data_IF_648513834280
#
_entry.id   IF_648513834280
#
_cell.length_a   1.000
_cell.length_b   1.000
_cell.length_c   1.000
_cell.angle_alpha   90.00
_cell.angle_beta   90.00
_cell.angle_gamma   90.00
#
_symmetry.space_group_name_H-M   'P 1'
#
loop_
_entity.id
_entity.type
_entity.pdbx_description
1 polymer ?
#
# COMPACT_ATOMS: atom_id res chain seq x y z
N UNK A 1 -14.29 -10.53 -3.91
CA UNK A 1 -13.58 -10.69 -2.61
C UNK A 1 -12.23 -10.36 -2.42
N UNK A 2 -10.94 -10.80 -3.30
CA UNK A 2 -9.75 -9.76 -2.81
C UNK A 2 -9.57 -8.46 -2.77
N UNK A 3 -9.96 -7.90 -2.95
CA UNK A 3 -10.39 -6.04 -3.21
C UNK A 3 -10.79 -6.15 -1.59
N UNK A 4 -11.86 -6.04 -1.22
CA UNK A 4 -12.30 -5.97 0.21
C UNK A 4 -11.40 -6.57 1.34
N UNK A 5 -10.53 -7.66 0.90
CA UNK A 5 -9.85 -8.70 2.44
C UNK A 5 -8.21 -7.39 2.02
N UNK A 6 -8.06 -7.57 0.96
CA UNK A 6 -6.92 -6.06 1.21
C UNK A 6 -7.45 -4.68 1.45
N UNK A 7 -8.74 -4.05 1.20
CA UNK A 7 -8.95 -2.96 2.02
C UNK A 7 -8.90 -3.24 3.73
N UNK A 8 -9.46 -4.50 4.11
CA UNK A 8 -9.09 -4.31 5.41
C UNK A 8 -8.21 -4.36 5.60
N UNK A 9 -6.89 -5.38 4.83
CA UNK A 9 -5.52 -4.99 5.41
C UNK A 9 -4.69 -4.26 5.48
N UNK A 10 -5.18 -3.06 4.55
CA UNK A 10 -4.33 -2.03 4.52
C UNK A 10 -4.99 -1.07 5.98
N UNK A 11 -6.42 -1.25 6.01
CA UNK A 11 -7.40 -0.40 7.20
C UNK A 11 -7.02 -0.74 8.60
N UNK A 12 -6.15 -1.97 8.64
CA UNK A 12 -5.80 -2.61 10.26
C UNK A 12 -4.34 -1.86 10.13
N UNK A 13 -3.35 -1.62 9.22
CA UNK A 13 -2.12 -1.57 8.98
C UNK A 13 -1.77 -0.45 9.32
N UNK A 14 -2.71 0.37 8.63
CA UNK A 14 -3.43 2.01 8.83
C UNK A 14 -3.07 2.41 10.38
N UNK A 15 -4.23 1.74 11.37
CA UNK A 15 -4.30 2.14 12.45
C UNK A 15 -3.23 1.35 13.24
N UNK A 16 -2.86 0.61 13.14
CA UNK A 16 -1.83 0.02 13.78
C UNK A 16 -0.28 0.75 13.57
N UNK A 17 -0.24 1.60 12.21
CA UNK A 17 0.97 2.20 12.43
C UNK A 17 0.55 3.47 13.54
N UNK A 18 -0.59 3.67 13.56
CA UNK A 18 -0.94 5.44 14.07
C UNK A 18 -0.85 5.10 15.50
N UNK A 19 -1.54 3.59 15.73
CA UNK A 19 -0.96 3.07 17.55
C UNK A 19 0.42 3.46 17.84
N UNK A 20 1.39 2.22 16.60
CA UNK A 20 2.25 2.30 17.14
C UNK A 20 3.49 3.81 17.23
N UNK A 21 2.87 4.68 16.63
CA UNK A 21 3.48 5.82 16.45
C UNK A 21 3.26 7.03 17.55
N UNK A 22 2.11 6.43 18.20
CA UNK A 22 1.41 7.30 19.28
C UNK A 22 2.48 6.95 20.67
N UNK A 23 2.97 5.79 20.55
CA UNK A 23 3.66 5.00 21.70
C UNK A 23 5.14 5.27 21.49
N UNK A 24 5.70 5.31 20.30
CA UNK A 24 6.83 5.46 20.24
C UNK A 24 7.40 6.83 20.33
N UNK A 25 6.70 8.09 20.77
CA UNK A 25 7.44 9.36 20.63
C UNK A 25 8.07 10.26 19.32
N UNK A 26 8.10 9.16 18.17
CA UNK A 26 8.86 9.43 16.96
C UNK A 26 7.84 9.02 15.69
N UNK A 27 7.32 9.99 14.83
CA UNK A 27 6.54 10.40 14.22
C UNK A 27 6.72 9.50 13.02
N UNK A 28 5.85 8.87 12.54
CA UNK A 28 5.83 7.55 11.38
C UNK A 28 5.01 8.85 10.41
N UNK A 29 6.52 8.78 9.25
CA UNK A 29 6.31 9.55 7.90
C UNK A 29 5.80 8.16 7.13
N UNK A 30 4.32 8.33 6.42
CA UNK A 30 4.52 7.86 5.48
C UNK A 30 4.64 8.10 3.80
N UNK A 31 5.84 8.98 3.71
CA UNK A 31 6.55 9.59 2.34
C UNK A 31 8.13 9.62 2.64
N UNK A 32 8.60 7.95 3.94
CA UNK A 32 9.66 7.72 3.99
C UNK A 32 10.99 7.32 2.74
N UNK A 33 11.68 6.92 3.41
CA UNK A 33 12.65 6.41 2.62
C UNK A 33 12.11 4.81 1.32
N UNK A 34 11.45 4.38 2.43
CA UNK A 34 10.45 3.07 1.63
C UNK A 34 9.26 3.35 0.43
N UNK A 35 8.83 4.49 0.51
CA UNK A 35 7.76 5.18 -0.45
C UNK A 35 8.22 5.15 -2.09
N UNK A 36 9.20 5.70 -2.65
CA UNK A 36 9.68 5.32 -3.93
C UNK A 36 9.47 4.34 -4.39
N UNK A 37 10.15 3.34 -3.33
CA UNK A 37 10.09 1.84 -3.67
C UNK A 37 8.31 1.05 -4.02
N UNK A 38 7.39 1.45 -2.73
CA UNK A 38 6.71 1.28 -2.79
C UNK A 38 5.39 1.65 -3.92
N UNK A 39 5.67 3.17 -4.20
CA UNK A 39 5.07 3.59 -5.29
C UNK A 39 5.37 3.32 -6.69
N UNK A 40 6.62 2.79 -7.04
CA UNK A 40 7.02 2.44 -8.22
C UNK A 40 6.27 0.86 -8.72
N UNK A 41 6.12 0.04 -6.98
CA UNK A 41 5.68 -1.37 -7.44
C UNK A 41 3.93 -1.11 -7.77
N UNK A 42 3.29 0.26 -6.69
CA UNK A 42 1.84 0.24 -7.07
C UNK A 42 1.52 0.71 -8.54
N UNK A 43 2.92 1.71 -9.11
CA UNK A 43 2.46 1.88 -10.28
C UNK A 43 2.36 0.40 -11.75
N UNK A 44 3.37 -0.29 -11.31
CA UNK A 44 3.28 -1.47 -11.83
C UNK A 44 1.99 -2.36 -11.93
N UNK A 45 1.55 -2.33 -10.27
CA UNK A 45 0.17 -3.42 -10.07
C UNK A 45 -1.28 -2.52 -11.14
N UNK A 46 -0.99 -0.96 -10.80
CA UNK A 46 -2.17 -0.35 -11.16
C UNK A 46 -2.28 -0.79 -12.82
N UNK A 47 -1.10 -0.70 -13.40
CA UNK A 47 -0.87 -0.90 -14.76
C UNK A 47 -1.19 -2.07 -15.49
N UNK A 48 -1.14 -3.22 -14.85
CA UNK A 48 -1.71 -4.69 -14.64
C UNK A 48 -2.73 -5.03 -15.05
N UNK A 49 -3.58 -4.44 -14.05
CA UNK A 49 -4.81 -4.63 -13.26
C UNK A 49 -5.75 -3.78 -14.64
N UNK A 50 -5.43 -2.50 -14.93
CA UNK A 50 -5.80 -1.55 -15.71
C UNK A 50 -5.77 -2.65 -17.38
N UNK A 51 -4.39 -2.73 -17.59
CA UNK A 51 -4.82 -3.46 -19.03
C UNK A 51 -4.92 -4.55 -19.05
N UNK A 52 -5.45 -5.49 -18.25
CA UNK A 52 -6.36 -6.76 -17.86
C UNK A 52 -7.96 -6.22 -17.92
N UNK A 53 -7.81 -5.40 -17.32
CA UNK A 53 -9.54 -4.96 -17.47
C UNK A 53 -9.68 -3.84 -18.96
N UNK A 54 -8.84 -3.63 -19.66
CA UNK A 54 -9.20 -2.68 -20.66
C UNK A 54 -9.15 -1.27 -20.18
N UNK A 55 -8.97 -1.01 -19.51
CA UNK A 55 -9.96 0.36 -18.80
C UNK A 55 -8.61 0.95 -17.73
N UNK A 56 -8.51 2.25 -18.32
CA UNK A 56 -7.33 3.26 -17.89
C UNK A 56 -7.89 5.00 -17.17
N UNK A 57 -7.84 5.14 -16.21
CA UNK A 57 -8.18 6.21 -15.53
C UNK A 57 -7.35 6.92 -14.85
N UNK A 58 -6.97 8.56 -15.31
CA UNK A 58 -5.63 8.45 -14.79
C UNK A 58 -6.08 9.25 -13.00
N UNK A 59 -7.00 9.78 -13.15
CA UNK A 59 -8.24 9.95 -11.52
C UNK A 59 -7.88 8.22 -11.10
N UNK A 60 -8.47 7.67 -11.01
CA UNK A 60 -8.40 6.41 -10.67
C UNK A 60 -7.28 6.18 -10.56
N UNK A 61 -5.96 6.32 -11.13
CA UNK A 61 -4.46 6.06 -10.92
C UNK A 61 -4.20 6.71 -10.10
N UNK A 62 -4.29 7.82 -10.12
CA UNK A 62 -3.64 8.62 -8.88
C UNK A 62 -3.83 8.39 -7.53
N UNK A 63 -5.08 7.64 -6.95
CA UNK A 63 -5.76 7.12 -5.66
C UNK A 63 -5.35 5.24 -6.04
N UNK A 64 -5.65 4.80 -6.95
CA UNK A 64 -5.02 3.37 -7.09
C UNK A 64 -3.72 3.35 -6.96
N UNK A 65 -2.64 4.11 -6.84
CA UNK A 65 -1.45 4.34 -6.70
C UNK A 65 -0.79 4.70 -5.29
N UNK A 66 -1.17 5.67 -5.03
CA UNK A 66 -1.27 6.45 -3.78
C UNK A 66 -1.26 5.75 -2.57
N UNK A 67 -2.83 5.18 -2.65
CA UNK A 67 -3.49 4.33 -1.69
C UNK A 67 -2.81 3.56 -1.02
N UNK A 68 -2.16 2.17 -1.99
CA UNK A 68 -1.63 1.14 -1.83
C UNK A 68 0.00 1.32 -1.44
N UNK A 69 0.25 2.42 -1.69
CA UNK A 69 1.96 3.11 -1.41
C UNK A 69 1.79 3.74 -0.18
N UNK A 70 0.65 4.53 0.12
CA UNK A 70 0.86 4.75 1.65
C UNK A 70 0.43 3.20 2.84
N UNK A 71 -0.48 2.57 2.22
CA UNK A 71 -1.00 1.33 2.83
C UNK A 71 0.35 0.42 3.34
N UNK A 72 1.26 0.14 1.99
CA UNK A 72 2.58 -0.80 2.24
C UNK A 72 2.95 -0.02 3.54
N UNK A 73 3.81 1.20 3.37
CA UNK A 73 4.26 1.78 4.53
C UNK A 73 4.18 1.92 6.09
N UNK A 74 3.08 1.80 5.63
CA UNK A 74 2.03 1.53 6.97
C UNK A 74 1.97 0.40 7.82
N UNK A 75 2.10 -0.73 6.77
CA UNK A 75 2.25 -2.34 6.92
C UNK A 75 3.62 -2.84 7.26
N UNK A 76 4.92 -1.82 6.99
CA UNK A 76 5.86 -2.47 6.95
C UNK A 76 6.09 -1.45 7.92
N UNK A 77 5.70 -0.61 8.22
CA UNK A 77 6.09 -0.03 9.88
C UNK A 77 5.40 -0.64 11.07
N UNK A 78 4.29 -1.70 10.53
CA UNK A 78 3.75 -2.12 11.93
C UNK A 78 4.78 -3.72 11.88
N UNK A 79 5.21 -4.35 11.07
CA UNK A 79 5.97 -5.76 10.62
C UNK A 79 7.20 -5.02 11.21
N UNK A 80 7.72 -4.26 11.08
CA UNK A 80 9.05 -3.70 11.85
C UNK A 80 8.71 -3.73 13.03
N UNK A 81 7.84 -3.35 14.04
CA UNK A 81 7.32 -3.10 15.42
C UNK A 81 6.96 -4.54 15.68
N UNK A 82 6.08 -5.27 15.38
CA UNK A 82 5.70 -6.42 15.62
C UNK A 82 6.82 -7.51 15.39
N UNK A 83 7.72 -7.83 14.46
CA UNK A 83 8.05 -8.97 14.23
C UNK A 83 9.36 -8.62 14.39
N UNK A 84 10.39 -7.29 14.62
CA UNK A 84 11.77 -7.03 14.53
C UNK A 84 12.76 -7.27 13.44
N UNK A 85 11.47 -7.84 12.48
CA UNK A 85 12.23 -8.10 11.48
C UNK A 85 11.81 -6.66 10.04
N UNK A 86 12.94 -6.58 9.30
CA UNK A 86 12.35 -5.61 7.92
C UNK A 86 12.40 -6.15 6.69
N UNK A 87 11.09 -6.23 6.80
CA UNK A 87 10.94 -7.23 5.54
C UNK A 87 10.83 -6.24 4.25
N UNK A 88 11.96 -6.23 3.49
CA UNK A 88 12.14 -5.13 2.69
C UNK A 88 11.34 -5.66 1.38
N UNK A 89 10.60 -6.69 1.13
CA UNK A 89 9.97 -6.95 -0.41
C UNK A 89 8.59 -6.87 0.38
N UNK A 90 7.75 -7.07 1.52
CA UNK A 90 6.56 -6.98 1.87
C UNK A 90 5.69 -5.85 1.53
N UNK A 91 6.66 -4.34 1.69
CA UNK A 91 5.65 -3.05 1.65
C UNK A 91 5.51 -3.09 -0.33
N UNK A 92 6.99 -3.69 -1.31
CA UNK A 92 6.29 -3.16 -2.64
C UNK A 92 5.28 -4.29 -2.68
N UNK A 93 5.98 -5.71 -2.35
CA UNK A 93 4.40 -6.42 -3.20
C UNK A 93 3.08 -6.38 -2.35
N UNK A 94 2.99 -5.58 -1.34
CA UNK A 94 1.60 -4.90 -0.76
C UNK A 94 0.83 -4.06 -1.51
N UNK A 95 2.07 -3.01 -2.27
CA UNK A 95 1.59 -1.63 -3.01
C UNK A 95 1.46 -2.43 -3.94
N UNK A 96 1.56 -3.48 -4.73
CA UNK A 96 1.59 -3.64 -5.83
C UNK A 96 0.36 -4.67 -6.08
N UNK A 97 -0.24 -5.75 -5.50
CA UNK A 97 -0.84 -6.15 -5.27
C UNK A 97 -2.30 -5.29 -5.13
N UNK A 98 -2.00 -4.45 -4.35
CA UNK A 98 -3.50 -3.22 -3.68
C UNK A 98 -3.43 -2.70 -4.94
N UNK A 99 -2.53 -1.95 -5.79
CA UNK A 99 -3.27 -1.43 -7.00
C UNK A 99 -3.24 -1.67 -8.29
N UNK A 100 -2.81 -3.18 -8.63
CA UNK A 100 -3.65 -4.41 -8.91
C UNK A 100 -5.06 -4.28 -9.07
N UNK A 101 -5.43 -4.88 -7.67
CA UNK A 101 -6.66 -4.69 -7.26
C UNK A 101 -7.38 -3.58 -7.37
N UNK A 102 -7.38 -2.36 -7.32
CA UNK A 102 -7.78 -1.03 -7.60
C UNK A 102 -8.04 -0.47 -9.50
N UNK A 103 -7.16 -0.84 -10.00
CA UNK A 103 -6.90 -0.93 -11.30
C UNK A 103 -8.04 -2.10 -12.07
N UNK A 104 -8.53 -3.15 -10.97
CA UNK A 104 -9.50 -4.19 -11.64
C UNK A 104 -10.96 -3.50 -11.39
N UNK A 105 -11.24 -2.55 -10.69
CA UNK A 105 -12.45 -2.13 -10.15
C UNK A 105 -12.99 -1.24 -11.36
N UNK A 106 -14.69 -1.52 -11.48
CA UNK A 106 -15.19 -0.12 -12.43
C UNK A 106 -14.88 0.72 -11.31
N UNK A 107 -14.73 2.08 -12.50
CA UNK A 107 -14.28 3.44 -11.89
C UNK A 107 -15.92 3.84 -12.18
#
# INVERSE_FOLDING_TARGET
MPAVVWTVVAGLALIGSVVFSVRAAAPWHPFGVGFPLAAVAAVGGYAVGAVAVGRFSIGAAAFGVLWPAMAAMALTHVLTRCVRVRPTWAGPVFAAVGAALHGSLPG
#
